data_IF_351811926402
#
_entry.id   IF_351811926402
#
_cell.length_a   1.000
_cell.length_b   1.000
_cell.length_c   1.000
_cell.angle_alpha   90.00
_cell.angle_beta   90.00
_cell.angle_gamma   90.00
#
_symmetry.space_group_name_H-M   'P 1'
#
loop_
_entity.id
_entity.type
_entity.pdbx_description
1 polymer ?
#
# COMPACT_ATOMS: atom_id res chain seq x y z
N UNK A 1 18.08 3.62 -0.60
CA UNK A 1 18.84 2.60 -0.02
C UNK A 1 17.51 1.43 0.54
N UNK A 2 17.24 0.46 0.22
CA UNK A 2 16.11 -0.42 0.87
C UNK A 2 16.56 -0.83 2.13
N UNK A 3 15.84 -1.12 3.00
CA UNK A 3 16.37 -1.45 4.62
C UNK A 3 15.41 -2.54 4.48
N UNK A 4 13.89 -2.51 4.08
CA UNK A 4 13.00 -3.85 4.27
C UNK A 4 11.89 -3.63 2.89
N UNK A 5 11.59 -4.97 2.56
CA UNK A 5 10.17 -4.99 2.11
C UNK A 5 9.80 -6.08 2.37
N UNK A 6 8.14 -6.06 2.14
CA UNK A 6 7.24 -6.72 2.89
C UNK A 6 6.34 -7.11 2.01
N UNK A 7 6.41 -8.37 1.26
CA UNK A 7 4.47 -8.81 0.34
C UNK A 7 3.21 -8.29 1.56
N UNK A 8 2.59 -7.71 1.07
CA UNK A 8 1.06 -7.80 1.59
C UNK A 8 0.21 -8.36 1.46
N UNK A 9 -0.27 -8.49 -0.13
CA UNK A 9 -0.89 -9.39 -0.88
C UNK A 9 -0.55 -10.60 -0.80
N UNK A 10 -0.95 -11.68 -0.35
CA UNK A 10 -0.57 -12.96 -0.76
C UNK A 10 -1.59 -13.62 -1.42
N UNK A 11 -1.40 -14.72 -2.24
CA UNK A 11 -2.26 -15.25 -3.08
C UNK A 11 -3.41 -16.15 -2.48
N UNK A 12 -2.90 -16.70 -0.55
CA UNK A 12 -3.71 -16.71 -0.38
C UNK A 12 -4.72 -16.35 1.00
N UNK A 13 -4.35 -14.55 0.70
CA UNK A 13 -5.03 -13.51 1.25
C UNK A 13 -4.68 -12.18 0.54
N UNK A 14 -5.80 -12.11 -0.27
CA UNK A 14 -6.19 -11.13 -0.49
C UNK A 14 -6.53 -9.54 -0.34
N UNK A 15 -5.39 -8.85 -0.37
CA UNK A 15 -5.81 -7.62 0.34
C UNK A 15 -5.94 -6.30 -0.97
N UNK A 16 -7.10 -5.81 -0.65
CA UNK A 16 -7.73 -4.63 -1.27
C UNK A 16 -8.02 -3.52 -0.63
N UNK A 17 -7.67 -2.40 -1.10
CA UNK A 17 -8.37 -0.79 0.11
C UNK A 17 -8.67 0.08 -0.98
N UNK A 18 -9.76 0.48 -0.15
CA UNK A 18 -10.53 1.66 -0.77
C UNK A 18 -9.60 3.19 -0.66
N UNK A 19 -9.76 4.03 -1.18
CA UNK A 19 -8.61 5.12 -1.07
C UNK A 19 -8.82 5.89 0.75
N UNK A 20 -9.91 5.40 1.04
CA UNK A 20 -10.31 5.97 2.15
C UNK A 20 -9.34 5.36 3.61
N UNK A 21 -9.77 4.01 3.43
CA UNK A 21 -8.98 3.21 4.23
C UNK A 21 -7.06 3.28 4.27
N UNK A 22 -6.79 3.40 2.02
CA UNK A 22 -5.57 3.32 2.84
C UNK A 22 -4.79 4.66 2.96
N UNK A 23 -5.63 5.85 2.98
CA UNK A 23 -5.09 7.15 3.83
C UNK A 23 -5.28 7.22 5.44
N UNK A 24 -5.98 6.49 5.62
CA UNK A 24 -5.83 6.13 7.06
C UNK A 24 -4.97 5.31 7.53
N UNK A 25 -4.81 3.94 6.75
CA UNK A 25 -3.69 2.95 7.23
C UNK A 25 -2.42 3.69 6.72
N UNK A 26 -2.44 4.58 6.08
CA UNK A 26 -0.99 5.14 5.69
C UNK A 26 -0.73 6.28 6.55
N UNK A 27 -1.59 6.93 7.18
CA UNK A 27 -1.72 8.52 7.83
C UNK A 27 0.17 8.58 8.30
N UNK A 28 0.77 7.70 8.96
CA UNK A 28 2.26 7.91 9.62
C UNK A 28 3.40 6.74 9.11
N UNK A 29 2.84 6.63 8.00
CA UNK A 29 3.81 6.05 7.07
C UNK A 29 5.10 6.82 6.26
N UNK A 30 5.89 6.10 6.97
CA UNK A 30 7.43 7.11 6.68
C UNK A 30 7.75 6.09 5.40
N UNK A 31 7.70 5.28 4.83
CA UNK A 31 7.98 3.91 3.28
C UNK A 31 7.22 4.32 2.56
N UNK A 32 7.04 3.16 1.40
CA UNK A 32 6.53 3.29 0.06
C UNK A 32 5.28 1.63 0.12
N UNK A 33 4.41 2.51 -0.22
CA UNK A 33 3.03 1.22 0.04
C UNK A 33 3.05 1.46 -1.86
N UNK A 34 3.01 0.12 -2.75
CA UNK A 34 2.51 -0.13 -4.26
C UNK A 34 1.69 -0.83 -4.36
N UNK A 35 0.64 0.18 -4.99
CA UNK A 35 -0.67 -0.56 -5.29
C UNK A 35 -1.12 -1.09 -6.72
N UNK A 36 -1.43 -1.83 -7.19
CA UNK A 36 -2.01 -2.19 -8.16
C UNK A 36 -3.19 -1.63 -8.53
N UNK A 37 -3.80 -0.60 -9.50
CA UNK A 37 -4.91 -0.24 -9.57
C UNK A 37 -5.63 -0.53 -11.35
N UNK A 38 -6.37 0.39 -11.38
CA UNK A 38 -6.88 0.19 -12.41
C UNK A 38 -6.36 1.07 -13.93
N UNK A 39 -5.54 2.00 -13.25
CA UNK A 39 -4.62 2.85 -13.89
C UNK A 39 -3.36 2.02 -13.79
N UNK A 40 -2.71 1.38 -13.49
CA UNK A 40 -1.22 0.38 -13.36
C UNK A 40 -0.91 0.52 -11.67
N UNK A 41 0.20 0.25 -11.93
CA UNK A 41 0.97 0.09 -10.82
C UNK A 41 1.43 1.15 -10.19
N UNK A 42 1.23 1.76 -9.31
CA UNK A 42 1.39 3.21 -8.40
C UNK A 42 1.42 3.20 -6.73
N UNK A 43 1.76 4.77 -6.79
CA UNK A 43 2.38 4.47 -4.74
C UNK A 43 0.65 4.79 -4.00
N UNK A 44 1.04 4.48 -3.24
CA UNK A 44 -0.33 5.27 -2.53
C UNK A 44 -0.21 6.48 -1.98
N UNK A 45 0.83 7.64 -2.57
CA UNK A 45 0.14 8.54 -2.29
C UNK A 45 -0.34 9.12 -3.69
N UNK A 46 -0.23 8.41 -4.84
CA UNK A 46 -0.94 9.15 -6.35
C UNK A 46 -2.30 8.25 -5.78
N UNK A 47 -2.52 7.31 -5.25
CA UNK A 47 -4.01 6.79 -5.28
C UNK A 47 -4.83 7.54 -4.43
N UNK A 48 -3.93 8.10 -3.10
CA UNK A 48 -4.76 8.81 -2.09
C UNK A 48 -5.10 10.30 -2.91
N UNK A 49 -4.00 10.53 -3.38
CA UNK A 49 -4.56 12.18 -4.22
C UNK A 49 -5.64 11.91 -5.39
N UNK A 50 -5.58 10.35 -6.32
CA UNK A 50 -5.99 10.80 -7.17
C UNK A 50 -7.50 9.57 -6.58
N UNK A 51 -7.57 9.24 -5.72
CA UNK A 51 -9.17 9.15 -4.52
C UNK A 51 -9.03 7.39 -5.29
N UNK A 52 -8.31 6.84 -5.98
CA UNK A 52 -8.33 5.20 -6.44
C UNK A 52 -8.01 4.36 -5.64
N UNK A 53 -8.57 3.11 -5.33
CA UNK A 53 -7.87 2.16 -4.02
C UNK A 53 -7.42 1.29 -5.27
N UNK A 54 -7.20 -0.02 -4.77
CA UNK A 54 -6.62 -1.03 -5.85
C UNK A 54 -6.15 -1.99 -4.41
N UNK A 55 -5.06 -3.08 -5.08
CA UNK A 55 -4.40 -3.85 -4.26
C UNK A 55 -3.23 -3.57 -4.09
N UNK A 56 -3.38 -4.05 -2.57
CA UNK A 56 -1.58 -3.84 -2.24
C UNK A 56 -0.92 -5.02 -2.24
N UNK A 57 0.43 -4.47 -3.05
CA UNK A 57 1.52 -5.74 -3.30
C UNK A 57 2.41 -5.74 -2.13
N UNK A 58 3.29 -4.77 -2.16
CA UNK A 58 4.21 -4.40 -0.99
C UNK A 58 4.38 -3.61 -0.61
N UNK A 59 4.96 -3.47 0.11
CA UNK A 59 5.27 -2.19 1.39
C UNK A 59 7.42 -2.33 1.60
N UNK A 60 7.54 -0.83 1.13
CA UNK A 60 9.29 -0.71 1.26
C UNK A 60 9.11 0.24 2.18
N UNK A 61 9.97 -0.25 3.40
CA UNK A 61 11.09 0.77 4.24
C UNK A 61 10.10 1.28 5.42
N UNK A 62 8.94 0.38 5.36
CA UNK A 62 7.74 0.32 6.41
C UNK A 62 8.37 -0.02 7.53
N UNK A 63 8.79 0.77 8.37
CA UNK A 63 8.87 0.45 9.96
C UNK A 63 7.49 0.00 10.48
N UNK A 64 7.24 -1.14 10.65
CA UNK A 64 6.49 -1.77 11.91
C UNK A 64 5.47 -1.36 11.85
N UNK A 65 4.58 -0.93 10.60
CA UNK A 65 3.31 -1.17 10.66
C UNK A 65 2.42 -2.77 10.37
N UNK A 66 2.37 -3.19 11.51
CA UNK A 66 1.60 -4.59 11.46
C UNK A 66 0.26 -4.45 10.79
N UNK A 67 0.29 -5.49 10.06
CA UNK A 67 -1.42 -6.07 9.13
C UNK A 67 -1.68 -6.72 10.29
N UNK A 68 -2.63 -6.50 11.23
CA UNK A 68 -3.64 -7.74 11.50
C UNK A 68 -4.53 -8.27 10.42
#
# INVERSE_FOLDING_TARGET
VIRNIRVVSKPSRDIWLTPHELKFRTRFNTGLWVMQTSCGVISHRDCVRMGIGGKMLFAVNNGYQHFC
#
